data_IF_908365805685
#
_entry.id   IF_908365805685
#
_cell.length_a   1.000
_cell.length_b   1.000
_cell.length_c   1.000
_cell.angle_alpha   90.00
_cell.angle_beta   90.00
_cell.angle_gamma   90.00
#
_symmetry.space_group_name_H-M   'P 1'
#
loop_
_entity.id
_entity.type
_entity.pdbx_description
1 polymer ?
#
# COMPACT_ATOMS: atom_id res chain seq x y z
N UNK A 1 17.21 -26.30 21.35
CA UNK A 1 17.01 -25.67 19.79
C UNK A 1 15.67 -25.61 19.06
N UNK A 2 15.43 -26.26 19.46
CA UNK A 2 13.60 -26.36 18.54
C UNK A 2 12.73 -25.58 18.84
N UNK A 3 13.02 -24.86 20.38
CA UNK A 3 11.95 -24.48 21.44
C UNK A 3 12.58 -22.71 20.92
N UNK A 4 13.49 -22.47 20.76
CA UNK A 4 14.05 -20.99 20.61
C UNK A 4 13.93 -20.62 19.13
N UNK A 5 13.83 -21.61 18.17
CA UNK A 5 13.64 -21.18 17.09
C UNK A 5 11.70 -20.16 16.70
N UNK A 6 10.71 -21.52 17.39
CA UNK A 6 9.43 -21.13 17.07
C UNK A 6 9.06 -19.57 18.32
N UNK A 7 10.11 -19.41 18.90
CA UNK A 7 9.73 -18.06 20.17
C UNK A 7 10.05 -16.91 19.00
N UNK A 8 11.24 -16.71 18.14
CA UNK A 8 11.60 -16.13 17.46
C UNK A 8 10.83 -16.02 16.38
N UNK A 9 10.12 -16.57 15.63
CA UNK A 9 9.32 -16.48 14.49
C UNK A 9 7.93 -15.77 15.16
N UNK A 10 7.31 -16.15 16.63
CA UNK A 10 6.49 -15.63 17.20
C UNK A 10 6.64 -13.40 17.52
N UNK A 11 7.76 -13.54 17.53
CA UNK A 11 8.35 -11.94 17.54
C UNK A 11 8.22 -11.25 16.38
N UNK A 12 8.15 -12.03 15.00
CA UNK A 12 8.29 -11.82 13.81
C UNK A 12 7.22 -11.31 13.16
N UNK A 13 5.99 -11.91 13.93
CA UNK A 13 4.76 -11.24 13.30
C UNK A 13 4.15 -10.33 14.43
N UNK A 14 4.47 -9.60 15.64
CA UNK A 14 3.95 -8.83 16.03
C UNK A 14 4.63 -7.19 15.65
N UNK A 15 5.36 -7.20 14.61
CA UNK A 15 5.61 -5.77 14.00
C UNK A 15 4.91 -5.43 13.26
N UNK A 16 3.72 -5.82 12.96
CA UNK A 16 2.80 -5.58 11.72
C UNK A 16 1.89 -4.60 12.14
N UNK A 17 2.15 -2.86 12.30
CA UNK A 17 1.66 -2.34 12.74
C UNK A 17 1.11 -1.34 11.59
N UNK A 18 -0.13 -0.99 11.65
CA UNK A 18 -0.90 -0.35 10.67
C UNK A 18 -0.34 1.46 10.43
N UNK A 19 0.05 1.93 9.54
CA UNK A 19 0.57 3.20 9.32
C UNK A 19 -0.81 3.98 9.65
N UNK A 20 -0.24 4.66 10.70
CA UNK A 20 -0.94 6.21 11.31
C UNK A 20 -0.68 7.46 10.83
N UNK A 21 -1.91 7.92 9.69
CA UNK A 21 -1.91 9.29 9.35
C UNK A 21 -1.97 10.41 10.13
N UNK A 22 -1.14 11.21 9.89
CA UNK A 22 -1.51 12.64 11.13
C UNK A 22 -2.99 13.53 10.21
N UNK A 23 -3.71 13.33 11.13
CA UNK A 23 -4.70 14.19 10.63
C UNK A 23 -4.87 15.62 11.50
N UNK A 24 -4.63 16.81 10.67
CA UNK A 24 -5.05 18.04 11.39
C UNK A 24 -5.94 18.23 12.22
N UNK A 25 -6.16 18.96 13.34
CA UNK A 25 -6.90 18.82 14.48
C UNK A 25 -8.47 19.75 14.02
N UNK A 26 -8.20 20.68 12.71
CA UNK A 26 -9.24 21.40 12.08
C UNK A 26 -10.37 20.55 11.02
N UNK A 27 -9.78 19.07 10.91
CA UNK A 27 -10.69 18.39 9.96
C UNK A 27 -11.02 17.18 11.19
N UNK A 28 -10.52 16.61 12.19
CA UNK A 28 -10.62 15.91 13.79
C UNK A 28 -12.07 16.68 14.15
N UNK A 29 -12.10 17.44 14.40
CA UNK A 29 -13.38 18.20 15.26
C UNK A 29 -14.71 18.83 14.26
N UNK A 30 -14.33 18.57 12.73
CA UNK A 30 -15.87 18.29 11.63
C UNK A 30 -15.76 16.88 11.39
N UNK A 31 -14.99 16.43 11.33
CA UNK A 31 -15.47 14.83 10.79
C UNK A 31 -16.05 13.94 11.84
N UNK A 32 -16.86 13.30 11.52
CA UNK A 32 -17.43 12.32 12.12
C UNK A 32 -16.17 11.09 12.04
N UNK A 33 -15.42 10.42 13.01
CA UNK A 33 -14.48 9.52 13.15
C UNK A 33 -15.39 8.00 12.81
N UNK A 34 -15.43 7.33 12.01
CA UNK A 34 -15.84 6.24 11.19
C UNK A 34 -14.35 5.03 11.92
N UNK A 35 -14.11 4.16 12.63
CA UNK A 35 -13.31 3.32 12.68
C UNK A 35 -13.57 2.67 11.48
N UNK A 36 -12.19 1.86 10.63
CA UNK A 36 -12.36 1.29 9.49
C UNK A 36 -11.70 -0.10 9.93
N UNK A 37 -12.73 -1.44 9.99
CA UNK A 37 -12.41 -2.34 10.25
C UNK A 37 -11.89 -3.50 9.02
N UNK A 38 -11.17 -4.47 9.05
CA UNK A 38 -10.59 -5.42 8.07
C UNK A 38 -9.35 -4.81 7.28
N UNK A 39 -8.61 -4.04 7.44
CA UNK A 39 -7.61 -3.38 7.34
C UNK A 39 -6.67 -4.31 8.38
N UNK A 40 -6.30 -5.63 7.93
CA UNK A 40 -5.59 -6.54 8.43
C UNK A 40 -4.09 -6.86 8.01
N UNK A 41 -3.63 -5.65 7.49
CA UNK A 41 -1.86 -5.70 6.87
C UNK A 41 -1.80 -6.37 5.93
N UNK A 42 -2.33 -7.62 5.35
CA UNK A 42 -2.78 -8.35 4.52
C UNK A 42 -3.59 -7.76 3.11
N UNK A 43 -3.59 -7.57 2.15
CA UNK A 43 -4.16 -7.06 1.61
C UNK A 43 -5.23 -7.75 0.60
N UNK A 44 -5.10 -9.50 0.89
CA UNK A 44 -5.50 -10.54 -0.36
C UNK A 44 -7.08 -10.41 0.47
N UNK A 45 -8.25 -10.33 -0.36
CA UNK A 45 -9.57 -10.56 -0.10
C UNK A 45 -10.25 -9.77 0.88
N UNK A 46 -9.37 -8.73 1.10
CA UNK A 46 -9.90 -7.67 2.23
C UNK A 46 -11.42 -7.50 1.90
N UNK A 47 -12.04 -7.15 2.92
CA UNK A 47 -13.22 -6.80 3.28
C UNK A 47 -13.24 -6.00 4.71
N UNK A 48 -13.93 -4.36 3.95
CA UNK A 48 -14.14 -3.14 4.80
C UNK A 48 -15.57 -3.09 5.71
N UNK A 49 -15.18 -2.46 6.74
CA UNK A 49 -16.73 -2.07 7.62
C UNK A 49 -16.42 -0.77 8.03
N UNK A 50 -16.98 0.32 7.87
CA UNK A 50 -17.34 1.70 8.18
C UNK A 50 -18.16 1.92 8.75
N UNK A 51 -18.82 2.17 9.78
CA UNK A 51 -20.27 2.95 10.31
C UNK A 51 -21.13 1.41 10.00
N UNK A 52 -21.69 1.95 9.35
CA UNK A 52 -23.03 1.15 8.53
C UNK A 52 -22.90 0.52 7.21
N UNK A 53 -21.73 0.91 6.37
CA UNK A 53 -21.13 0.82 5.32
C UNK A 53 -20.27 -0.61 5.56
N UNK A 54 -20.92 -2.04 4.76
CA UNK A 54 -19.85 -2.81 4.43
C UNK A 54 -19.42 -3.06 2.99
N UNK A 55 -18.34 -3.32 2.76
CA UNK A 55 -17.97 -3.57 1.23
C UNK A 55 -18.14 -5.17 1.10
N UNK A 56 -18.10 -6.04 -0.29
CA UNK A 56 -18.11 -6.37 -1.05
C UNK A 56 -16.29 -6.74 -1.21
N UNK A 57 -15.77 -8.60 -1.20
CA UNK A 57 -14.78 -8.65 -1.47
C UNK A 57 -13.83 -7.36 -2.48
N UNK A 58 -12.69 -6.40 -2.05
CA UNK A 58 -12.11 -6.30 -2.94
C UNK A 58 -11.17 -6.91 -3.48
N UNK A 59 -11.35 -6.74 -4.77
CA UNK A 59 -10.65 -7.35 -6.02
C UNK A 59 -9.64 -6.28 -6.64
N UNK A 60 -8.60 -6.51 -6.37
CA UNK A 60 -7.22 -5.79 -6.66
C UNK A 60 -6.95 -6.33 -7.82
N UNK A 61 -6.99 -6.20 -8.98
CA UNK A 61 -6.40 -6.46 -10.36
C UNK A 61 -4.93 -6.46 -10.41
N UNK A 62 -3.83 -7.46 -10.53
CA UNK A 62 -2.47 -7.42 -10.88
C UNK A 62 -1.67 -6.45 -12.24
N UNK A 63 -1.72 -5.09 -11.61
CA UNK A 63 -0.69 -4.19 -12.63
C UNK A 63 0.30 -4.75 -12.52
N UNK A 64 0.97 -5.49 -13.53
CA UNK A 64 2.44 -6.14 -13.62
C UNK A 64 3.43 -4.67 -14.10
N UNK A 65 4.10 -4.26 -13.46
CA UNK A 65 4.56 -2.66 -12.83
C UNK A 65 6.20 -4.08 -13.58
N UNK A 66 6.23 -2.93 -15.06
CA UNK A 66 7.77 -3.28 -15.97
C UNK A 66 8.58 -2.09 -14.69
N UNK A 67 9.84 -2.62 -14.27
CA UNK A 67 10.48 -1.76 -13.83
C UNK A 67 11.25 -1.55 -14.59
N UNK A 68 11.30 -0.60 -15.28
CA UNK A 68 12.35 0.05 -16.45
C UNK A 68 13.45 1.09 -15.37
N UNK A 69 14.24 0.19 -15.16
CA UNK A 69 15.72 1.04 -14.72
C UNK A 69 16.33 1.09 -16.01
N UNK A 70 16.00 2.37 -16.44
CA UNK A 70 17.20 2.81 -17.70
C UNK A 70 18.23 3.32 -17.44
N UNK A 71 19.07 2.19 -17.30
CA UNK A 71 20.52 2.11 -17.32
C UNK A 71 20.71 3.44 -18.99
N UNK A 72 20.18 4.38 -18.81
CA UNK A 72 21.01 5.50 -19.86
C UNK A 72 22.75 5.42 -20.28
N UNK A 73 22.57 4.87 -21.55
CA UNK A 73 24.19 4.26 -21.79
C UNK A 73 24.95 5.88 -21.36
N UNK A 74 24.36 6.59 -20.93
CA UNK A 74 24.85 8.58 -20.20
C UNK A 74 25.37 7.85 -18.95
N UNK A 75 25.58 7.27 -17.88
CA UNK A 75 25.88 7.71 -16.71
C UNK A 75 26.96 8.74 -16.69
N UNK A 76 27.01 9.76 -15.96
CA UNK A 76 27.02 11.01 -15.57
C UNK A 76 28.68 10.62 -15.00
N UNK A 77 29.86 11.26 -15.06
CA UNK A 77 31.20 10.57 -13.75
C UNK A 77 30.69 10.66 -12.26
N UNK A 78 30.27 11.64 -12.30
CA UNK A 78 29.49 11.39 -10.56
C UNK A 78 28.39 9.88 -10.26
N UNK A 79 27.56 9.83 -10.81
CA UNK A 79 27.07 8.74 -10.75
C UNK A 79 27.73 7.15 -11.04
N UNK A 80 28.82 7.03 -11.88
CA UNK A 80 29.56 6.11 -11.90
C UNK A 80 30.40 5.96 -10.42
N UNK A 81 31.21 7.20 -9.91
CA UNK A 81 32.07 6.93 -8.68
C UNK A 81 30.94 6.78 -7.66
N UNK A 82 30.18 7.60 -7.40
CA UNK A 82 28.74 6.90 -6.25
C UNK A 82 28.93 5.14 -6.72
N UNK A 83 28.53 4.69 -7.69
CA UNK A 83 28.23 3.24 -7.76
C UNK A 83 29.36 2.12 -7.30
N UNK A 84 30.52 2.85 -7.68
CA UNK A 84 31.77 2.06 -7.34
C UNK A 84 32.01 2.61 -5.83
N UNK A 85 31.31 3.05 -5.28
CA UNK A 85 31.15 3.18 -3.39
C UNK A 85 29.71 2.41 -2.78
N UNK A 86 28.98 1.51 -3.91
CA UNK A 86 28.12 1.45 -3.53
C UNK A 86 26.76 2.12 -2.76
N UNK A 87 26.67 3.32 -3.36
CA UNK A 87 25.85 4.39 -3.06
C UNK A 87 24.97 4.33 -4.02
N UNK A 88 23.82 3.58 -4.56
CA UNK A 88 23.10 3.82 -5.46
C UNK A 88 22.34 5.28 -5.44
N UNK A 89 22.45 5.85 -6.22
CA UNK A 89 21.77 7.00 -6.61
C UNK A 89 20.50 6.66 -7.64
N UNK A 90 19.44 6.78 -6.71
CA UNK A 90 18.03 5.91 -7.55
C UNK A 90 17.38 7.00 -8.19
N UNK A 91 17.71 6.91 -9.62
CA UNK A 91 17.28 7.71 -10.31
C UNK A 91 15.87 6.42 -11.15
N UNK A 92 15.20 5.75 -10.36
CA UNK A 92 14.03 4.55 -10.86
C UNK A 92 12.76 5.29 -10.92
N UNK A 93 12.26 5.53 -12.10
CA UNK A 93 10.77 5.93 -12.50
C UNK A 93 9.74 4.91 -12.12
N UNK A 94 9.37 4.39 -10.97
CA UNK A 94 8.36 3.30 -10.62
C UNK A 94 7.02 4.47 -11.29
N UNK A 95 6.59 3.81 -12.22
CA UNK A 95 5.04 3.81 -12.80
C UNK A 95 4.08 2.78 -12.53
N UNK A 96 3.55 2.80 -11.52
CA UNK A 96 2.52 1.90 -10.59
C UNK A 96 1.22 2.17 -11.56
N UNK A 97 0.02 1.59 -11.62
CA UNK A 97 -1.48 1.98 -12.12
C UNK A 97 -1.86 0.34 -11.22
N UNK A 98 -3.09 0.63 -10.46
CA UNK A 98 -3.71 -0.27 -9.49
C UNK A 98 -5.11 -0.09 -9.59
N UNK A 99 -5.70 -1.46 -10.13
CA UNK A 99 -7.18 -0.92 -10.11
C UNK A 99 -8.15 -1.93 -9.15
N UNK A 100 -8.88 -0.99 -8.47
CA UNK A 100 -9.47 -1.58 -7.56
C UNK A 100 -11.12 -1.45 -8.20
N UNK A 101 -11.73 -3.31 -7.84
CA UNK A 101 -13.45 -3.26 -7.96
C UNK A 101 -13.54 -3.76 -6.78
N UNK A 102 -14.83 -3.53 -5.95
CA UNK A 102 -16.10 -3.69 -5.12
C UNK A 102 -16.93 -3.12 -5.04
N UNK A 103 -18.04 -3.22 -4.09
CA UNK A 103 -19.41 -2.91 -3.75
C UNK A 103 -19.56 -2.17 -2.37
N UNK A 104 -20.00 -0.47 -2.09
CA UNK A 104 -20.49 -0.33 -0.63
C UNK A 104 -22.10 -1.00 -0.44
N UNK A 105 -22.63 -1.67 0.43
CA UNK A 105 -23.63 -1.85 0.65
C UNK A 105 -23.83 -1.24 2.64
N UNK A 106 -25.23 -0.29 2.24
CA UNK A 106 -26.14 0.14 3.14
C UNK A 106 -27.20 -0.18 3.44
N UNK A 107 -27.71 -1.65 4.20
CA UNK A 107 -29.07 -2.07 4.26
C UNK A 107 -29.51 -2.84 2.90
N UNK A 108 -30.58 -1.63 2.27
CA UNK A 108 -30.76 -2.66 0.89
C UNK A 108 -30.34 -1.76 0.02
N UNK A 109 -29.36 -0.64 -0.14
CA UNK A 109 -28.57 0.46 -1.03
C UNK A 109 -27.61 -0.50 -1.20
N UNK A 110 -27.02 -0.78 -2.53
CA UNK A 110 -26.06 -1.23 -2.96
C UNK A 110 -25.15 -0.57 -4.40
N UNK A 111 -23.81 -0.15 -4.07
CA UNK A 111 -23.64 0.69 -4.71
C UNK A 111 -22.05 0.05 -5.41
N UNK A 112 -21.75 -0.45 -6.76
CA UNK A 112 -20.65 -0.44 -7.67
C UNK A 112 -19.32 0.62 -7.71
N UNK A 113 -18.16 0.15 -7.07
CA UNK A 113 -17.18 0.75 -7.03
C UNK A 113 -15.84 0.38 -8.14
N UNK A 114 -15.67 1.06 -9.04
CA UNK A 114 -14.29 0.86 -10.36
C UNK A 114 -14.04 2.03 -10.38
N UNK A 115 -12.35 1.38 -9.46
CA UNK A 115 -11.53 2.84 -9.33
C UNK A 115 -9.92 2.37 -9.53
N UNK A 116 -9.61 3.29 -10.50
CA UNK A 116 -7.92 3.38 -10.77
C UNK A 116 -7.22 4.51 -10.55
N UNK A 117 -6.48 3.52 -9.66
CA UNK A 117 -5.02 4.53 -9.00
C UNK A 117 -3.59 4.88 -9.75
N UNK A 118 -3.19 6.09 -10.25
CA UNK A 118 -2.35 5.70 -10.70
C UNK A 118 -0.75 6.52 -9.96
N UNK A 119 -0.25 6.08 -9.72
CA UNK A 119 1.26 6.45 -9.25
C UNK A 119 2.66 6.45 -9.80
N UNK A 120 2.96 7.58 -10.05
CA UNK A 120 4.20 7.80 -10.43
C UNK A 120 4.95 8.69 -9.79
N UNK A 121 6.25 8.17 -8.98
CA UNK A 121 7.63 8.58 -8.46
C UNK A 121 8.75 8.85 -9.45
N UNK A 122 9.04 10.00 -9.50
CA UNK A 122 9.84 10.51 -10.23
C UNK A 122 11.76 10.89 -9.40
#
# INVERSE_FOLDING_TARGET
MRLSLTVFFLFLLASCTTAKLSVPAQFSSQATQMPVKGLNGWMLAQRLQFGPYHTSKISRGWDFQGSLQHTRFRLSPEETLLKVFAIDTDKASHKQRNRFQYTIAEGGLEAEIYATEKFTEK
#
